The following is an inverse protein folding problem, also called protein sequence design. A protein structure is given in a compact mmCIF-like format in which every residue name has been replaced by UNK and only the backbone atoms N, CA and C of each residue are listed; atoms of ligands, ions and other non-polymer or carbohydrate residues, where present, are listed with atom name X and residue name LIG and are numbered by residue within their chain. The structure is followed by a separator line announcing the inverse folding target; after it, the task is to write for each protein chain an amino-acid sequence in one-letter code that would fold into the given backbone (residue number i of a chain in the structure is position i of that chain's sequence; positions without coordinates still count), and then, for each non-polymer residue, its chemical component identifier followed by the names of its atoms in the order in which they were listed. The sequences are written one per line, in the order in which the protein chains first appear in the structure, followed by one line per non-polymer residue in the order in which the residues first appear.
data_IF_614185189261
#
_entry.id   IF_614185189261
#
_cell.length_a   1.000
_cell.length_b   1.000
_cell.length_c   1.000
_cell.angle_alpha   90.00
_cell.angle_beta   90.00
_cell.angle_gamma   90.00
#
_symmetry.space_group_name_H-M   'P 1'
#
loop_
_entity.id
_entity.type
_entity.pdbx_description
1 polymer ?
#
# COMPACT_ATOMS: atom_id res chain seq x y z
N UNK A 1 70.09 26.17 9.43
CA UNK A 1 69.61 25.97 8.98
C UNK A 1 68.56 24.78 9.21
N UNK A 2 67.32 25.12 8.15
CA UNK A 2 66.20 24.65 8.74
C UNK A 2 66.29 23.28 8.40
N UNK A 3 65.04 22.10 9.20
CA UNK A 3 64.10 22.39 8.35
C UNK A 3 62.85 21.81 9.48
N UNK A 4 61.39 22.40 9.64
CA UNK A 4 60.37 22.81 9.79
C UNK A 4 59.69 21.03 9.07
N UNK A 5 59.06 20.05 9.94
CA UNK A 5 58.49 19.49 9.95
C UNK A 5 57.02 19.57 10.36
N UNK A 6 55.93 19.17 8.91
CA UNK A 6 54.40 19.70 9.27
C UNK A 6 53.95 18.65 10.23
N UNK A 7 52.87 19.10 10.83
CA UNK A 7 51.87 18.05 11.34
C UNK A 7 50.84 17.73 10.29
N UNK A 8 50.55 16.48 10.43
CA UNK A 8 49.82 15.45 9.31
C UNK A 8 48.67 15.00 10.12
N UNK A 9 47.67 16.01 10.64
CA UNK A 9 46.47 15.46 10.88
C UNK A 9 45.43 14.16 10.21
N UNK A 10 45.16 12.80 10.23
CA UNK A 10 44.56 11.97 9.49
C UNK A 10 43.39 12.39 10.27
N UNK A 11 42.72 12.87 9.82
CA UNK A 11 41.00 12.81 10.42
C UNK A 11 40.44 11.72 9.45
N UNK A 12 40.44 10.72 10.22
CA UNK A 12 39.37 9.36 9.82
C UNK A 12 38.11 9.58 9.90
N UNK A 13 37.20 10.40 9.15
CA UNK A 13 35.61 10.71 8.69
C UNK A 13 34.86 9.37 8.63
N UNK A 14 34.87 8.63 10.03
CA UNK A 14 33.70 7.76 10.08
C UNK A 14 32.37 8.44 9.77
N UNK A 15 31.82 7.73 8.51
CA UNK A 15 30.17 7.78 8.01
C UNK A 15 29.50 6.72 9.23
N UNK A 16 29.05 8.19 9.82
CA UNK A 16 28.15 7.22 10.84
C UNK A 16 26.49 7.51 9.96
N UNK A 17 26.71 6.39 9.21
CA UNK A 17 25.23 6.12 8.87
C UNK A 17 24.34 5.88 9.79
N UNK A 18 23.51 7.48 9.79
CA UNK A 18 22.36 7.19 10.79
C UNK A 18 20.78 6.80 9.96
N UNK A 19 21.08 5.33 10.80
CA UNK A 19 19.94 4.44 10.72
C UNK A 19 18.74 5.41 11.37
N UNK A 20 17.24 5.73 10.86
CA UNK A 20 16.33 6.41 11.43
C UNK A 20 15.45 5.67 11.98
N UNK A 21 15.68 6.93 13.07
CA UNK A 21 14.86 6.92 14.70
C UNK A 21 13.64 5.80 14.61
N UNK A 22 13.94 4.02 15.25
CA UNK A 22 12.44 3.42 14.94
C UNK A 22 11.65 4.30 16.36
N UNK A 23 10.31 5.10 15.60
CA UNK A 23 9.59 5.48 16.68
C UNK A 23 8.48 4.27 16.55
N UNK A 24 8.38 3.49 17.86
CA UNK A 24 7.46 3.06 17.89
C UNK A 24 5.65 3.45 18.38
N UNK A 25 5.22 3.58 17.65
CA UNK A 25 3.90 4.36 17.46
C UNK A 25 3.24 2.91 18.48
N UNK A 26 2.30 3.42 19.83
CA UNK A 26 1.82 2.52 20.93
C UNK A 26 1.30 1.76 21.06
N UNK A 27 0.79 0.75 21.68
CA UNK A 27 0.20 -0.72 21.86
C UNK A 27 -0.56 -1.01 20.87
N UNK A 28 -0.43 -2.31 20.97
CA UNK A 28 -1.41 -3.39 20.27
C UNK A 28 -2.99 -2.93 19.88
N UNK A 29 -3.16 -2.04 19.68
CA UNK A 29 -4.32 -1.05 19.54
C UNK A 29 -5.07 -1.10 18.28
N UNK A 30 -6.13 -2.04 17.84
CA UNK A 30 -7.17 -2.31 16.96
C UNK A 30 -7.44 -0.69 15.89
N UNK A 31 -6.80 -0.50 14.86
CA UNK A 31 -6.82 0.48 13.92
C UNK A 31 -7.73 0.88 13.98
N UNK A 32 -8.94 0.23 13.61
CA UNK A 32 -9.79 0.46 13.28
C UNK A 32 -10.87 1.42 13.93
N UNK A 33 -11.11 0.64 15.56
CA UNK A 33 -11.49 1.52 16.75
C UNK A 33 -11.66 3.20 16.47
N UNK A 34 -12.98 3.49 16.36
CA UNK A 34 -12.97 4.61 16.87
C UNK A 34 -13.42 5.75 15.58
N UNK A 35 -12.81 4.63 14.69
CA UNK A 35 -13.08 5.69 12.66
C UNK A 35 -14.16 4.97 11.93
N UNK A 36 -14.38 5.62 11.39
CA UNK A 36 -15.01 4.96 10.01
C UNK A 36 -14.42 4.61 9.40
N UNK A 37 -14.74 3.14 8.38
CA UNK A 37 -14.03 2.49 7.05
C UNK A 37 -14.41 3.28 6.17
N UNK A 38 -13.33 3.62 5.48
CA UNK A 38 -13.70 4.65 3.87
C UNK A 38 -14.19 3.86 2.97
N UNK A 39 -15.56 4.80 3.05
CA UNK A 39 -16.41 4.04 1.26
C UNK A 39 -15.59 4.85 0.24
N UNK A 40 -14.85 3.99 -0.73
CA UNK A 40 -14.32 4.43 -1.87
C UNK A 40 -15.25 4.49 -3.27
N UNK A 41 -15.07 6.18 -3.31
CA UNK A 41 -16.32 6.24 -4.45
C UNK A 41 -15.98 6.14 -5.60
N UNK A 42 -14.65 5.64 -5.91
CA UNK A 42 -14.61 5.00 -7.23
C UNK A 42 -15.12 4.08 -7.73
N UNK A 43 -15.17 2.75 -6.66
CA UNK A 43 -15.74 1.52 -6.73
C UNK A 43 -17.28 1.55 -6.42
N UNK A 44 -17.58 2.38 -5.56
CA UNK A 44 -18.83 2.62 -5.70
C UNK A 44 -19.99 3.11 -6.78
N UNK A 45 -19.09 3.60 -7.54
CA UNK A 45 -19.79 4.18 -8.62
C UNK A 45 -20.04 3.45 -9.83
N UNK A 46 -19.05 2.22 -9.50
CA UNK A 46 -19.37 0.97 -10.67
C UNK A 46 -20.48 0.11 -10.61
N UNK A 47 -21.01 0.42 -9.18
CA UNK A 47 -21.93 -0.25 -9.12
C UNK A 47 -23.59 0.46 -9.84
N UNK A 48 -23.18 1.73 -10.08
CA UNK A 48 -24.00 2.33 -10.90
C UNK A 48 -24.93 1.81 -12.22
N UNK A 49 -24.12 0.73 -13.19
CA UNK A 49 -24.23 -0.03 -14.05
C UNK A 49 -25.21 -1.39 -13.44
N UNK A 50 -25.34 -1.70 -12.37
CA UNK A 50 -25.59 -3.29 -11.83
C UNK A 50 -27.27 -2.57 -11.04
N UNK A 51 -27.29 -1.54 -10.37
CA UNK A 51 -28.54 -0.57 -9.84
C UNK A 51 -29.31 -0.10 -11.50
N UNK A 52 -28.75 0.54 -12.52
CA UNK A 52 -29.70 1.00 -13.74
C UNK A 52 -30.12 -0.67 -14.21
N UNK A 53 -29.56 -1.83 -14.14
CA UNK A 53 -29.62 -3.03 -14.44
C UNK A 53 -31.07 -3.73 -13.70
N UNK A 54 -31.23 -3.10 -12.59
CA UNK A 54 -32.64 -3.76 -11.72
C UNK A 54 -33.65 -2.56 -11.90
N UNK A 55 -33.61 -1.69 -12.69
CA UNK A 55 -35.15 -0.98 -12.71
C UNK A 55 -35.59 -1.22 -14.16
N UNK A 56 -35.47 -1.63 -15.18
CA UNK A 56 -36.45 -2.41 -16.06
C UNK A 56 -37.47 -3.12 -16.05
N UNK A 57 -36.74 -4.33 -14.53
CA UNK A 57 -37.17 -5.40 -14.17
C UNK A 57 -37.98 -5.33 -13.29
N UNK A 58 -37.96 -3.85 -12.81
CA UNK A 58 -39.21 -3.56 -11.37
C UNK A 58 -38.44 -4.12 -10.61
N UNK A 59 -37.47 -4.14 -9.91
CA UNK A 59 -36.70 -4.93 -9.00
C UNK A 59 -36.42 -4.22 -8.34
N UNK A 60 -37.43 -3.13 -7.23
CA UNK A 60 -37.18 -1.99 -6.04
C UNK A 60 -36.42 -2.49 -4.96
N UNK A 61 -36.46 -3.72 -5.10
CA UNK A 61 -35.67 -4.60 -3.52
C UNK A 61 -34.25 -4.96 -3.76
N UNK A 62 -34.14 -4.78 -4.75
CA UNK A 62 -32.91 -5.05 -5.43
C UNK A 62 -32.08 -3.91 -5.40
N UNK A 63 -32.65 -3.00 -6.47
CA UNK A 63 -31.95 -1.65 -6.50
C UNK A 63 -31.69 -0.92 -5.66
N UNK A 64 -32.81 -0.98 -4.03
CA UNK A 64 -32.31 -0.25 -2.73
C UNK A 64 -31.21 -0.82 -2.20
N UNK A 65 -30.90 -2.76 -2.28
CA UNK A 65 -29.82 -2.95 -1.65
C UNK A 65 -28.61 -2.63 -2.39
N UNK A 66 -28.67 -2.18 -3.68
CA UNK A 66 -27.36 -1.61 -4.44
C UNK A 66 -26.95 -0.41 -3.87
N UNK A 67 -27.94 0.88 -3.85
CA UNK A 67 -27.98 1.98 -3.43
C UNK A 67 -27.26 1.73 -1.63
N UNK A 68 -27.55 0.81 -1.28
CA UNK A 68 -27.31 0.96 0.44
C UNK A 68 -25.98 0.47 0.30
N UNK A 69 -25.56 -0.29 -0.58
CA UNK A 69 -24.01 -1.05 -0.84
C UNK A 69 -23.41 0.21 -1.45
N UNK A 70 -23.38 0.94 -2.38
CA UNK A 70 -22.73 2.37 -2.86
C UNK A 70 -22.70 3.23 -1.32
N UNK A 71 -23.19 3.65 -1.01
CA UNK A 71 -23.47 4.63 0.40
C UNK A 71 -22.97 4.14 1.44
N UNK A 72 -22.57 2.48 2.16
CA UNK A 72 -22.19 2.26 3.33
C UNK A 72 -21.04 1.08 3.32
N UNK A 73 -21.16 0.61 1.94
CA UNK A 73 -19.85 -0.33 1.97
C UNK A 73 -18.81 0.25 1.76
N UNK A 74 -17.66 -0.03 2.96
CA UNK A 74 -16.08 0.63 3.00
C UNK A 74 -15.60 -0.44 1.92
N UNK A 75 -14.66 0.00 1.23
CA UNK A 75 -13.47 -1.11 0.43
C UNK A 75 -12.28 -0.67 0.02
N UNK A 76 -11.40 -1.51 0.21
CA UNK A 76 -9.98 -0.85 -0.27
C UNK A 76 -9.78 -0.33 -1.64
N UNK A 77 -9.28 0.68 -1.73
CA UNK A 77 -8.36 1.03 -2.54
C UNK A 77 -6.91 0.81 -3.24
N UNK A 78 -7.30 -0.14 -4.46
CA UNK A 78 -6.25 -1.27 -5.42
C UNK A 78 -5.65 -0.11 -6.05
N UNK A 79 -3.97 -0.29 -5.35
CA UNK A 79 -2.84 0.39 -5.95
C UNK A 79 -2.02 -0.95 -6.91
N UNK A 80 -2.21 -0.80 -7.96
CA UNK A 80 -1.85 -2.30 -8.23
C UNK A 80 -0.76 -1.86 -9.53
N UNK A 81 -0.25 -0.43 -10.12
CA UNK A 81 0.26 -0.17 -10.99
C UNK A 81 1.29 1.24 -10.75
N UNK A 82 1.90 1.52 -11.05
CA UNK A 82 2.98 3.02 -10.66
C UNK A 82 1.49 4.08 -11.33
N UNK A 83 0.99 3.69 -12.58
CA UNK A 83 -0.26 5.18 -12.69
C UNK A 83 -1.28 4.68 -11.82
N UNK A 84 -1.51 3.80 -10.92
CA UNK A 84 -2.59 4.13 -9.45
C UNK A 84 -2.43 4.71 -8.75
N UNK A 85 -0.61 4.93 -8.73
CA UNK A 85 -0.58 6.29 -7.38
C UNK A 85 -1.13 7.06 -7.07
N UNK A 86 -1.75 7.82 -7.87
CA UNK A 86 -3.01 8.60 -8.61
C UNK A 86 -4.47 8.69 -7.62
N UNK A 87 -4.96 7.54 -7.54
CA UNK A 87 -5.84 6.77 -6.45
C UNK A 87 -5.42 6.91 -5.20
N UNK A 88 -4.41 6.70 -4.34
CA UNK A 88 -4.51 7.02 -3.40
C UNK A 88 -4.28 9.21 -2.96
N UNK A 89 -3.96 9.76 -3.97
CA UNK A 89 -4.71 11.40 -3.78
C UNK A 89 -5.92 11.65 -3.37
N UNK A 90 -7.17 10.82 -4.44
CA UNK A 90 -8.38 10.68 -4.68
C UNK A 90 -9.19 10.19 -3.91
N UNK A 91 -8.22 8.81 -3.02
CA UNK A 91 -8.87 8.47 -1.71
C UNK A 91 -8.43 9.69 -0.74
N UNK A 92 -7.65 9.87 -0.72
CA UNK A 92 -7.58 11.03 0.26
C UNK A 92 -8.43 12.44 0.50
N UNK A 93 -8.60 12.80 -0.42
CA UNK A 93 -9.59 14.04 -0.51
C UNK A 93 -10.63 13.54 -0.52
N UNK A 94 -11.15 12.43 -0.74
CA UNK A 94 -12.12 11.74 -0.79
C UNK A 94 -12.53 11.62 1.19
N UNK A 95 -12.02 11.09 1.62
CA UNK A 95 -11.94 10.92 3.01
C UNK A 95 -11.69 12.06 4.05
N UNK A 96 -11.06 13.17 3.43
CA UNK A 96 -11.35 14.39 3.88
C UNK A 96 -12.65 14.77 3.99
N UNK A 97 -13.04 15.07 2.17
CA UNK A 97 -14.97 15.03 2.36
C UNK A 97 -15.38 14.60 3.46
N UNK A 98 -15.35 13.35 3.36
CA UNK A 98 -16.17 12.23 4.55
C UNK A 98 -16.06 12.88 5.83
N UNK A 99 -14.62 13.06 5.93
CA UNK A 99 -14.72 13.41 7.57
C UNK A 99 -15.43 15.02 7.58
N UNK A 100 -15.19 15.90 7.42
CA UNK A 100 -15.58 17.51 7.32
C UNK A 100 -17.39 17.16 6.74
N UNK A 101 -17.88 16.09 6.19
CA UNK A 101 -19.32 15.78 6.13
C UNK A 101 -19.84 15.58 7.44
N UNK A 102 -19.54 14.45 8.17
CA UNK A 102 -19.83 13.28 8.71
C UNK A 102 -18.97 13.74 10.14
N UNK A 103 -18.30 14.37 10.57
CA UNK A 103 -17.33 14.88 11.63
C UNK A 103 -16.46 13.43 11.90
N UNK A 104 -16.68 12.11 12.16
CA UNK A 104 -16.10 10.79 12.14
C UNK A 104 -14.67 10.98 11.39
N UNK A 105 -13.60 10.97 11.92
CA UNK A 105 -12.41 10.65 11.82
C UNK A 105 -12.49 9.08 10.88
N UNK A 106 -11.96 8.75 9.39
CA UNK A 106 -11.99 7.95 8.34
C UNK A 106 -10.65 7.25 8.77
N UNK A 107 -10.80 5.78 8.25
CA UNK A 107 -9.31 5.11 8.53
C UNK A 107 -9.36 4.43 7.10
N UNK A 108 -8.42 5.21 6.06
CA UNK A 108 -8.48 4.63 4.74
C UNK A 108 -8.21 3.04 3.84
N UNK A 109 -8.50 1.91 3.22
CA UNK A 109 -7.93 1.09 3.20
C UNK A 109 -7.51 1.09 1.92
N UNK A 110 -6.29 0.75 1.85
CA UNK A 110 -5.20 0.42 0.60
C UNK A 110 -4.45 0.02 0.39
N UNK A 111 -4.62 -1.24 -0.97
CA UNK A 111 -3.99 -2.60 -1.56
C UNK A 111 -2.89 -2.16 -2.09
N UNK A 112 -1.98 -2.42 -1.59
CA UNK A 112 -0.59 -2.19 -2.33
C UNK A 112 -0.27 -3.62 -3.15
N UNK A 113 -0.23 -3.64 -4.54
CA UNK A 113 -0.48 -4.83 -4.91
C UNK A 113 1.07 -4.64 -6.65
N UNK A 114 2.19 -4.68 -6.55
CA UNK A 114 2.83 -4.10 -7.52
C UNK A 114 4.00 -4.55 -7.76
N UNK A 115 4.39 -6.03 -6.87
CA UNK A 115 5.72 -6.59 -6.74
C UNK A 115 6.37 -7.05 -8.07
N UNK A 116 7.54 -7.05 -8.44
CA UNK A 116 7.90 -7.95 -9.15
C UNK A 116 7.52 -9.18 -9.42
N UNK A 117 7.43 -9.47 -10.91
CA UNK A 117 7.08 -11.18 -11.28
C UNK A 117 5.84 -11.04 -10.78
N UNK A 118 4.85 -10.20 -10.50
CA UNK A 118 3.57 -10.63 -9.54
C UNK A 118 3.08 -11.62 -10.20
N UNK A 119 2.22 -12.61 -8.93
CA UNK A 119 1.43 -13.81 -9.09
C UNK A 119 1.86 -14.93 -10.18
N UNK A 120 3.47 -15.31 -8.93
CA UNK A 120 4.10 -16.05 -9.73
C UNK A 120 3.23 -17.65 -9.60
N UNK A 121 2.25 -17.83 -9.44
CA UNK A 121 1.40 -18.87 -9.71
C UNK A 121 -0.12 -18.46 -10.07
N UNK A 122 -0.48 -17.73 -10.64
CA UNK A 122 -1.75 -17.30 -11.15
C UNK A 122 -1.93 -16.78 -12.95
N UNK A 123 -0.59 -16.68 -13.44
CA UNK A 123 -1.03 -17.15 -15.28
C UNK A 123 -1.41 -15.75 -15.76
N UNK A 124 -1.53 -15.06 -15.22
CA UNK A 124 -2.93 -13.90 -16.13
C UNK A 124 -2.66 -12.39 -15.39
N UNK A 125 -1.96 -12.39 -14.16
CA UNK A 125 -1.76 -11.26 -13.58
C UNK A 125 -0.25 -11.05 -13.59
N UNK A 126 0.44 -11.07 -14.53
CA UNK A 126 1.91 -10.61 -14.52
C UNK A 126 1.80 -9.05 -14.75
N UNK A 127 2.52 -8.64 -13.11
CA UNK A 127 2.28 -6.89 -13.04
C UNK A 127 3.16 -6.65 -13.53
N UNK A 128 3.17 -5.17 -14.12
CA UNK A 128 3.83 -4.24 -15.25
C UNK A 128 5.95 -4.15 -14.97
N UNK A 129 5.89 -4.47 -13.81
CA UNK A 129 7.63 -4.65 -13.38
C UNK A 129 8.50 -6.36 -13.45
N UNK A 130 9.17 -6.50 -14.30
CA UNK A 130 9.46 -7.59 -15.00
C UNK A 130 10.97 -7.87 -13.92
N UNK A 131 11.72 -9.16 -14.36
CA UNK A 131 12.74 -9.53 -13.72
C UNK A 131 13.82 -8.94 -14.78
N UNK A 132 13.88 -8.68 -15.78
CA UNK A 132 14.78 -8.32 -17.06
C UNK A 132 14.57 -6.70 -17.07
N UNK A 133 13.46 -5.90 -16.58
CA UNK A 133 13.32 -4.86 -16.25
C UNK A 133 13.89 -4.02 -15.01
N UNK A 134 15.18 -4.58 -14.17
CA UNK A 134 15.10 -4.04 -13.18
C UNK A 134 14.13 -3.83 -12.09
N UNK A 135 13.15 -4.46 -12.28
CA UNK A 135 11.70 -4.80 -11.60
C UNK A 135 11.93 -4.58 -10.10
N UNK A 136 12.50 -4.68 -9.44
CA UNK A 136 13.09 -4.81 -7.76
C UNK A 136 13.68 -3.30 -7.82
N UNK A 137 14.08 -2.89 -8.23
CA UNK A 137 14.54 -1.34 -7.91
C UNK A 137 13.50 -0.12 -8.36
N UNK A 138 12.74 -0.49 -9.48
CA UNK A 138 11.40 0.59 -10.19
C UNK A 138 10.28 0.11 -8.92
N UNK A 139 10.24 -1.31 -8.30
CA UNK A 139 9.28 -1.27 -7.57
C UNK A 139 9.80 -0.23 -6.51
N UNK A 140 10.92 -0.30 -5.65
CA UNK A 140 11.37 0.62 -4.62
C UNK A 140 11.36 2.31 -4.91
N UNK A 141 11.41 2.31 -6.37
CA UNK A 141 11.70 4.13 -6.38
C UNK A 141 10.46 4.58 -7.25
N UNK A 142 10.17 4.07 -8.02
CA UNK A 142 8.78 3.92 -9.01
C UNK A 142 7.52 4.12 -8.33
N UNK A 143 7.62 2.55 -7.43
CA UNK A 143 6.24 2.81 -6.84
C UNK A 143 6.07 2.75 -5.12
N UNK A 144 6.61 2.25 -4.34
CA UNK A 144 7.04 2.24 -2.84
C UNK A 144 7.20 3.54 -2.35
N UNK A 145 8.47 4.05 -3.25
CA UNK A 145 8.89 5.19 -2.57
C UNK A 145 7.77 6.47 -2.41
N UNK A 146 6.90 6.68 -3.54
CA UNK A 146 5.69 7.85 -4.07
C UNK A 146 4.54 7.21 -3.43
N UNK A 147 4.22 5.62 -2.95
CA UNK A 147 3.47 5.45 -2.21
C UNK A 147 3.97 5.91 -1.03
N UNK A 148 4.57 5.82 0.01
CA UNK A 148 5.47 6.12 1.13
C UNK A 148 5.25 7.29 1.37
N UNK A 149 5.40 8.70 0.73
CA UNK A 149 5.51 9.66 0.42
C UNK A 149 3.93 10.57 0.96
N UNK A 150 3.19 9.77 -0.22
CA UNK A 150 1.51 10.28 -0.20
C UNK A 150 0.90 10.01 0.96
N UNK A 151 0.80 9.01 1.76
CA UNK A 151 0.58 8.56 3.08
C UNK A 151 1.27 9.38 4.13
N UNK A 152 2.39 9.18 4.36
CA UNK A 152 3.23 9.99 5.18
C UNK A 152 2.54 11.97 5.12
N UNK A 153 2.47 12.33 3.52
CA UNK A 153 1.78 13.77 3.70
C UNK A 153 0.47 13.64 4.22
N UNK A 154 -0.34 12.63 4.33
CA UNK A 154 -1.71 13.00 4.79
C UNK A 154 -2.11 12.23 6.08
N UNK A 155 -1.14 13.39 7.36
CA UNK A 155 -0.91 13.67 8.73
C UNK A 155 -1.86 13.30 9.47
N UNK A 156 -3.20 13.72 9.00
CA UNK A 156 -4.65 13.92 9.20
C UNK A 156 -5.28 12.97 9.24
N UNK A 157 -5.04 11.59 7.87
CA UNK A 157 -5.45 10.52 8.10
C UNK A 157 -4.60 9.03 8.46
N UNK A 158 -6.07 8.43 9.10
CA UNK A 158 -5.50 6.36 9.18
C UNK A 158 -5.52 5.96 7.97
N UNK A 159 -4.56 4.90 7.89
CA UNK A 159 -4.19 4.31 6.59
C UNK A 159 -4.05 3.08 7.41
N UNK A 160 -4.90 1.83 6.48
CA UNK A 160 -4.66 0.52 6.67
C UNK A 160 -3.88 -0.22 5.23
N UNK A 161 -2.81 -0.44 5.39
CA UNK A 161 -2.32 -1.33 3.92
C UNK A 161 -2.21 -2.55 3.93
N UNK A 162 -2.72 -3.53 2.71
CA UNK A 162 -2.41 -4.77 2.59
C UNK A 162 -1.70 -5.10 1.19
N UNK A 163 -1.04 -5.84 1.31
CA UNK A 163 -0.14 -6.90 0.42
C UNK A 163 -0.30 -7.99 0.15
N UNK A 164 -1.19 -8.33 -0.83
CA UNK A 164 -2.01 -9.82 -1.05
C UNK A 164 -1.19 -10.97 -2.26
N UNK A 165 -1.11 -12.30 -1.94
CA UNK A 165 -1.04 -13.29 -3.25
C UNK A 165 0.81 -13.14 -3.21
N UNK A 166 1.55 -13.08 -1.65
CA UNK A 166 3.14 -12.92 -2.06
C UNK A 166 3.81 -13.89 -1.69
N UNK A 167 3.57 -13.50 -0.11
CA UNK A 167 3.89 -14.55 1.15
C UNK A 167 3.74 -15.84 1.15
N UNK A 168 2.30 -15.99 0.78
CA UNK A 168 1.70 -17.27 0.57
C UNK A 168 2.29 -18.59 -0.57
N UNK A 169 2.29 -17.65 -1.53
CA UNK A 169 3.24 -18.45 -2.86
C UNK A 169 4.54 -19.31 -2.25
N UNK A 170 4.98 -18.20 -1.55
CA UNK A 170 6.40 -19.03 -0.95
C UNK A 170 6.49 -19.83 0.19
N UNK A 171 4.85 -19.84 0.46
CA UNK A 171 4.90 -21.51 0.97
C UNK A 171 4.23 -22.30 0.57
N UNK A 172 3.46 -21.97 -0.32
CA UNK A 172 2.58 -23.85 -0.59
C UNK A 172 3.35 -23.76 -2.25
N UNK A 173 3.15 -22.78 -3.17
CA UNK A 173 3.42 -22.89 -5.02
C UNK A 173 5.08 -22.95 -5.42
N UNK A 174 6.36 -23.09 -4.18
CA UNK A 174 7.75 -23.29 -4.64
C UNK A 174 7.68 -24.61 -5.48
N UNK A 175 6.86 -25.16 -5.91
CA UNK A 175 7.34 -26.53 -6.85
C UNK A 175 6.92 -25.57 -8.53
N UNK A 176 6.53 -24.43 -8.18
CA UNK A 176 6.49 -23.26 -9.76
C UNK A 176 8.13 -23.09 -9.94
N UNK A 177 8.43 -23.14 -10.90
CA UNK A 177 9.87 -22.61 -11.03
C UNK A 177 10.10 -20.89 -11.54
N UNK A 178 8.59 -20.41 -11.24
CA UNK A 178 8.84 -18.78 -11.58
C UNK A 178 8.28 -18.56 -10.10
N UNK A 179 8.11 -18.95 -9.42
CA UNK A 179 7.60 -18.86 -7.41
C UNK A 179 9.05 -19.38 -6.89
N UNK A 180 9.85 -20.08 -7.44
CA UNK A 180 11.24 -20.21 -6.61
C UNK A 180 11.77 -18.96 -6.99
N UNK A 181 11.73 -18.36 -8.58
CA UNK A 181 12.83 -17.28 -8.58
C UNK A 181 12.34 -15.82 -7.86
N UNK A 182 11.04 -15.75 -7.72
CA UNK A 182 10.54 -14.55 -7.39
C UNK A 182 10.69 -14.59 -5.66
N UNK A 183 11.11 -15.99 -5.48
CA UNK A 183 11.10 -15.72 -3.74
C UNK A 183 12.25 -14.42 -2.97
N UNK A 184 13.50 -14.80 -3.32
CA UNK A 184 14.17 -13.77 -2.86
C UNK A 184 13.71 -12.40 -2.66
N UNK A 185 13.00 -11.95 -4.20
CA UNK A 185 12.74 -10.40 -4.33
C UNK A 185 11.69 -9.94 -4.20
N UNK A 186 10.54 -11.31 -3.61
CA UNK A 186 9.53 -11.21 -2.65
C UNK A 186 9.56 -10.63 -1.27
N UNK A 187 10.56 -11.40 -0.48
CA UNK A 187 10.71 -11.38 0.30
C UNK A 187 11.99 -9.51 0.62
N UNK A 188 12.00 -9.81 -0.32
CA UNK A 188 13.29 -7.87 0.09
C UNK A 188 12.06 -7.13 -0.68
N UNK A 189 11.62 -6.81 -1.72
CA UNK A 189 10.39 -5.94 -2.07
C UNK A 189 9.16 -5.79 -0.64
N UNK A 190 8.81 -6.86 -0.20
CA UNK A 190 8.11 -7.21 1.39
C UNK A 190 8.74 -5.94 2.21
N UNK A 191 9.83 -6.42 2.62
CA UNK A 191 10.57 -6.04 3.78
C UNK A 191 10.87 -4.62 3.58
N UNK A 192 11.67 -3.92 2.40
CA UNK A 192 11.26 -2.41 2.12
C UNK A 192 10.45 -2.27 2.12
N UNK A 193 8.91 -2.60 1.85
CA UNK A 193 7.48 -1.78 1.90
C UNK A 193 7.01 -1.58 3.53
N UNK A 194 7.21 -2.78 4.09
CA UNK A 194 6.82 -2.83 5.69
C UNK A 194 7.69 -1.11 6.11
N UNK A 195 9.41 -1.67 5.45
CA UNK A 195 10.83 -0.42 6.48
C UNK A 195 9.66 1.48 6.32
N UNK A 196 9.76 1.54 4.67
CA UNK A 196 9.03 2.55 3.84
C UNK A 196 7.39 2.88 4.83
N UNK A 197 6.98 2.44 5.08
CA UNK A 197 5.38 2.79 5.70
C UNK A 197 5.01 2.47 7.37
N UNK A 198 6.56 2.68 7.81
CA UNK A 198 6.80 2.96 9.41
C UNK A 198 6.01 3.86 9.37
N UNK A 199 4.90 4.51 9.69
CA UNK A 199 4.60 6.01 10.26
C UNK A 199 3.01 5.67 11.36
N UNK A 200 3.20 6.98 12.19
CA UNK A 200 1.94 6.03 13.41
C UNK A 200 1.05 6.32 12.95
N UNK A 201 -0.10 6.48 12.06
CA UNK A 201 -1.13 6.85 11.29
C UNK A 201 -1.37 5.43 10.27
N UNK A 202 -0.37 5.10 9.89
CA UNK A 202 0.22 3.55 8.57
C UNK A 202 -0.54 2.66 9.37
N UNK A 203 -1.63 1.86 9.17
CA UNK A 203 -1.35 0.16 9.25
C UNK A 203 -1.09 -1.20 8.77
N UNK A 204 -0.25 -1.41 8.63
CA UNK A 204 0.72 -2.35 7.34
C UNK A 204 0.39 -3.76 7.69
N UNK A 205 -0.77 -4.48 7.41
CA UNK A 205 -0.94 -6.13 7.94
C UNK A 205 -0.03 -6.76 6.29
N UNK A 206 0.67 -7.59 6.49
CA UNK A 206 1.35 -8.42 5.59
C UNK A 206 0.15 -9.41 6.10
N UNK A 207 -0.80 -10.29 4.64
CA UNK A 207 -1.17 -11.18 4.51
C UNK A 207 -0.95 -12.30 5.41
N UNK A 208 -1.86 -12.85 6.19
CA UNK A 208 -1.87 -13.62 7.20
C UNK A 208 -2.72 -14.74 6.64
N UNK A 209 -2.63 -15.76 6.89
CA UNK A 209 -3.76 -17.05 6.96
C UNK A 209 -4.85 -16.67 7.99
N UNK A 210 -5.87 -16.71 6.91
CA UNK A 210 -7.32 -16.63 7.88
C UNK A 210 -7.64 -17.99 8.07
#
# INVERSE_FOLDING_TARGET
MRPSSLLAALATGGLVSAAPSIKHAGGDVNPFLGKAQFVNPKWAAKLDQTLKSFLPKGDIANSLKVLKIQQTMASFVWVSRIADLSNIDDAIAAARKAERKTGRKQIVGLVLYNLRDRDCSGGESAGELHSDDNGLERYKTEFIKPYAEKVAAAKDLSFAVLEPDSLANLVTNMAIELCTKAAPTYREGIAYAIASLRYDLVHTRLEQRL
#
